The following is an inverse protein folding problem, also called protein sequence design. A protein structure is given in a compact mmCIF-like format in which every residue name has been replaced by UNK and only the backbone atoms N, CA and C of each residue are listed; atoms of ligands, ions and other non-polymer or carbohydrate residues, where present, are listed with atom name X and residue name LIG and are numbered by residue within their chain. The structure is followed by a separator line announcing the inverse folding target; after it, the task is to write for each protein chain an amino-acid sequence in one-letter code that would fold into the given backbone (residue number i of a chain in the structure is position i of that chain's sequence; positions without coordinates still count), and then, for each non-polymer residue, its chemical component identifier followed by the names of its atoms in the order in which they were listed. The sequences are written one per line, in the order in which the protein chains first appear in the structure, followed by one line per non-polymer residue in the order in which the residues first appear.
data_IF_153748858977
#
_entry.id   IF_153748858977
#
_cell.length_a   1.000
_cell.length_b   1.000
_cell.length_c   1.000
_cell.angle_alpha   90.00
_cell.angle_beta   90.00
_cell.angle_gamma   90.00
#
_symmetry.space_group_name_H-M   'P 1'
#
loop_
_entity.id
_entity.type
_entity.pdbx_description
1 polymer ?
#
# COMPACT_ATOMS: atom_id res chain seq x y z
N UNK A 1 -2.38 5.05 -19.79
CA UNK A 1 -1.56 6.07 -19.33
C UNK A 1 -0.99 5.44 -18.27
N UNK A 2 0.23 5.74 -17.74
CA UNK A 2 1.18 4.93 -16.97
C UNK A 2 0.84 5.77 -15.23
N UNK A 3 0.29 6.83 -15.24
CA UNK A 3 0.18 7.36 -14.27
C UNK A 3 -1.23 7.41 -13.30
N UNK A 4 -2.44 6.11 -14.27
CA UNK A 4 -3.67 5.84 -13.88
C UNK A 4 -2.62 4.48 -12.98
N UNK A 5 -2.25 3.91 -12.98
CA UNK A 5 -1.55 2.78 -12.49
C UNK A 5 -0.43 3.01 -11.05
N UNK A 6 -0.27 4.46 -11.20
CA UNK A 6 0.76 4.47 -10.00
C UNK A 6 -0.77 5.09 -9.22
N UNK A 7 -1.89 6.14 -9.94
CA UNK A 7 -3.02 6.27 -8.62
C UNK A 7 -3.73 4.87 -8.04
N UNK A 8 -3.61 4.06 -9.02
CA UNK A 8 -4.70 3.20 -8.34
C UNK A 8 -3.99 2.12 -7.11
N UNK A 9 -2.48 2.01 -7.36
CA UNK A 9 -1.62 1.91 -6.46
C UNK A 9 -1.62 2.68 -5.11
N UNK A 10 -1.24 3.97 -5.09
CA UNK A 10 -1.60 4.76 -4.03
C UNK A 10 -2.68 4.77 -3.53
N UNK A 11 -4.33 4.84 -4.11
CA UNK A 11 -5.52 4.22 -3.39
C UNK A 11 -5.40 3.30 -2.73
N UNK A 12 -5.04 1.87 -3.41
CA UNK A 12 -5.20 0.35 -2.90
C UNK A 12 -4.19 0.73 -1.57
N UNK A 13 -2.78 1.36 -1.96
CA UNK A 13 -2.37 1.61 -0.43
C UNK A 13 -2.40 2.39 0.89
N UNK A 14 -3.19 3.16 0.82
CA UNK A 14 -3.78 3.77 1.40
C UNK A 14 -5.70 3.12 2.24
N UNK A 15 -6.28 2.48 0.74
CA UNK A 15 -7.16 1.29 1.49
C UNK A 15 -6.64 0.32 2.98
N UNK A 16 -5.31 -0.34 2.18
CA UNK A 16 -4.88 -1.18 2.81
C UNK A 16 -4.23 -0.61 4.22
N UNK A 17 -3.62 0.59 4.31
CA UNK A 17 -3.40 0.71 5.40
C UNK A 17 -4.26 0.83 6.06
N UNK A 18 -5.47 1.36 5.96
CA UNK A 18 -6.74 1.62 6.95
C UNK A 18 -6.89 0.48 7.44
N UNK A 19 -7.27 -0.63 6.82
CA UNK A 19 -7.96 -1.58 7.05
C UNK A 19 -6.80 -2.13 8.31
N UNK A 20 -5.16 -2.34 7.93
CA UNK A 20 -4.29 -2.44 9.01
C UNK A 20 -4.50 -1.70 10.27
N UNK A 21 -5.38 -0.56 10.27
CA UNK A 21 -4.94 0.33 11.46
C UNK A 21 -6.18 0.03 11.55
N UNK A 22 -7.23 -0.03 11.35
CA UNK A 22 -8.87 -0.05 11.34
C UNK A 22 -9.33 1.47 11.85
N UNK A 23 -8.82 2.19 10.57
CA UNK A 23 -9.08 4.03 10.18
C UNK A 23 -9.78 3.77 9.82
N UNK A 24 -10.54 4.91 9.82
CA UNK A 24 -11.87 5.58 9.21
C UNK A 24 -11.08 6.67 8.38
N UNK A 25 -11.94 7.19 6.81
CA UNK A 25 -11.26 8.27 6.14
C UNK A 25 -10.85 9.06 6.57
N UNK A 26 -12.01 10.04 7.09
CA UNK A 26 -11.96 11.02 7.88
C UNK A 26 -10.97 11.19 9.64
N UNK A 27 -10.38 10.31 9.75
CA UNK A 27 -9.72 10.15 11.18
C UNK A 27 -7.96 9.77 10.39
N UNK A 28 -8.01 9.48 9.90
CA UNK A 28 -6.65 9.12 9.44
C UNK A 28 -6.00 10.10 9.18
N UNK A 29 -6.31 11.23 8.41
CA UNK A 29 -5.07 12.73 9.01
C UNK A 29 -5.62 12.82 9.80
N UNK A 30 -6.76 12.90 10.90
CA UNK A 30 -6.38 13.84 12.50
C UNK A 30 -4.84 12.52 12.93
N UNK A 31 -5.31 11.50 12.74
CA UNK A 31 -4.59 10.51 13.68
C UNK A 31 -3.27 10.93 13.28
N UNK A 32 -2.63 11.18 11.81
CA UNK A 32 -1.21 11.69 11.59
C UNK A 32 -1.06 13.03 12.00
N UNK A 33 -1.94 14.04 12.20
CA UNK A 33 -1.32 15.02 12.50
C UNK A 33 -1.10 15.42 13.93
N UNK A 34 -2.28 14.23 14.87
CA UNK A 34 -2.55 14.41 16.02
C UNK A 34 -0.84 14.03 16.74
N UNK A 35 -0.57 12.53 16.31
CA UNK A 35 0.40 11.76 16.72
C UNK A 35 1.54 11.91 15.98
N UNK A 36 1.60 12.36 15.02
CA UNK A 36 2.59 12.91 14.24
C UNK A 36 3.66 11.59 13.59
N UNK A 37 2.56 10.57 13.92
CA UNK A 37 3.29 9.45 12.77
C UNK A 37 2.51 9.12 11.78
N UNK A 38 3.35 8.62 10.29
CA UNK A 38 2.72 8.24 9.47
C UNK A 38 3.75 7.96 8.53
N UNK A 39 3.35 7.21 7.39
CA UNK A 39 4.11 6.40 6.56
C UNK A 39 4.17 7.59 5.07
N UNK A 40 5.71 7.37 5.30
CA UNK A 40 6.24 7.63 3.54
C UNK A 40 6.74 6.36 2.78
N UNK A 41 6.56 6.89 1.61
CA UNK A 41 6.99 5.63 0.77
C UNK A 41 8.51 5.58 0.37
N UNK A 42 9.40 4.94 0.56
CA UNK A 42 10.20 4.67 0.46
C UNK A 42 10.86 4.03 -0.85
N UNK A 43 10.34 3.29 -1.08
CA UNK A 43 10.31 2.49 -2.81
C UNK A 43 9.51 2.21 -3.11
N UNK A 44 9.47 2.31 -4.85
CA UNK A 44 8.26 1.43 -5.61
C UNK A 44 8.92 1.08 -6.66
N UNK A 45 8.51 -0.29 -7.18
CA UNK A 45 8.64 -1.12 -8.11
C UNK A 45 7.48 -1.69 -8.46
N UNK A 46 7.76 -1.33 -9.63
CA UNK A 46 6.56 -1.74 -10.46
C UNK A 46 6.85 -2.52 -12.71
N UNK A 47 5.98 -3.68 -13.03
CA UNK A 47 6.10 -4.15 -13.40
C UNK A 47 4.79 -4.14 -14.88
N UNK A 48 5.10 -3.43 -15.71
CA UNK A 48 3.59 -3.46 -16.83
C UNK A 48 3.86 -4.77 -18.02
N UNK A 49 3.23 -5.99 -17.83
CA UNK A 49 2.94 -7.10 -18.04
C UNK A 49 2.23 -6.80 -19.54
N UNK A 50 0.83 -6.63 -19.29
CA UNK A 50 -0.07 -6.43 -20.59
C UNK A 50 -0.56 -5.67 -20.35
N UNK A 51 -0.61 -4.80 -21.72
CA UNK A 51 -1.37 -3.46 -22.33
C UNK A 51 -2.85 -3.98 -21.71
N UNK A 52 -3.53 -2.83 -21.18
CA UNK A 52 -5.38 -2.21 -20.62
C UNK A 52 -5.75 -1.48 -21.76
N UNK A 53 -6.85 -2.28 -22.30
CA UNK A 53 -7.26 -1.25 -23.17
C UNK A 53 -8.86 -1.08 -22.85
N UNK A 54 -9.29 0.45 -22.79
CA UNK A 54 -10.52 0.51 -22.80
C UNK A 54 -11.93 -0.17 -23.72
N UNK A 55 -12.83 -0.70 -23.19
CA UNK A 55 -13.45 -0.42 -21.86
C UNK A 55 -12.69 -1.48 -21.17
N UNK A 56 -12.23 -1.79 -20.20
CA UNK A 56 -12.56 -3.25 -18.81
C UNK A 56 -12.38 -2.94 -17.47
N UNK A 57 -12.63 -3.71 -16.89
CA UNK A 57 -12.71 -3.56 -15.41
C UNK A 57 -11.41 -3.76 -14.98
N UNK A 58 -10.68 -3.33 -13.84
CA UNK A 58 -9.91 -3.90 -12.58
C UNK A 58 -9.80 -3.81 -11.18
N UNK A 59 -9.35 -5.41 -11.03
CA UNK A 59 -9.00 -5.79 -9.68
C UNK A 59 -8.15 -5.65 -9.11
N UNK A 60 -7.60 -4.72 -8.28
CA UNK A 60 -6.44 -4.64 -7.58
C UNK A 60 -6.25 -5.44 -6.10
N UNK A 61 -5.58 -6.60 -6.71
CA UNK A 61 -5.16 -7.12 -4.67
C UNK A 61 -4.03 -6.93 -4.18
N UNK A 62 -4.16 -6.56 -2.97
CA UNK A 62 -2.67 -5.72 -2.18
C UNK A 62 -2.86 -7.27 -0.78
N UNK A 63 -1.45 -6.93 -0.43
CA UNK A 63 -1.21 -7.47 0.70
C UNK A 63 0.31 -6.84 1.15
N UNK A 64 0.58 -7.26 2.66
CA UNK A 64 1.71 -6.93 3.19
C UNK A 64 2.69 -8.34 2.78
N UNK A 65 3.76 -7.98 2.48
CA UNK A 65 4.62 -8.75 1.58
C UNK A 65 6.01 -8.92 2.62
N UNK A 66 6.07 -8.24 3.12
CA UNK A 66 6.99 -8.71 4.87
C UNK A 66 7.05 -7.28 5.36
N UNK A 67 6.91 -7.63 6.59
CA UNK A 67 7.56 -6.52 7.78
C UNK A 67 8.70 -6.26 8.67
N UNK A 68 9.54 -5.05 8.05
CA UNK A 68 10.45 -4.88 8.59
C UNK A 68 10.23 -4.41 10.37
N UNK A 69 11.22 -3.23 10.64
CA UNK A 69 10.77 -3.20 12.31
C UNK A 69 10.55 -1.70 12.09
N UNK A 70 10.46 -1.12 11.04
CA UNK A 70 9.61 0.67 10.59
C UNK A 70 9.49 0.48 9.40
N UNK A 71 9.01 -0.13 9.16
CA UNK A 71 8.86 -0.55 7.36
C UNK A 71 8.29 -2.06 7.16
N UNK A 72 7.17 -1.95 6.15
CA UNK A 72 6.62 -2.79 5.69
C UNK A 72 6.28 -2.79 4.08
N UNK A 73 6.47 -3.86 3.31
CA UNK A 73 6.01 -3.90 2.20
C UNK A 73 5.17 -4.18 1.59
N UNK A 74 4.40 -4.10 0.56
CA UNK A 74 3.03 -4.16 -0.12
C UNK A 74 3.02 -4.26 -1.46
N UNK A 75 2.24 -5.73 -1.66
CA UNK A 75 2.56 -6.34 -3.03
C UNK A 75 1.38 -5.56 -3.59
N UNK A 76 1.11 -5.05 -4.79
CA UNK A 76 0.21 -4.68 -5.69
C UNK A 76 0.17 -5.78 -6.94
N UNK A 77 -0.95 -6.38 -7.27
CA UNK A 77 -1.63 -6.94 -8.50
C UNK A 77 -3.20 -7.07 -9.14
N UNK A 78 -2.50 -6.25 -10.30
CA UNK A 78 -3.91 -6.14 -11.08
C UNK A 78 -4.02 -7.11 -11.64
N UNK A 79 -5.54 -6.77 -12.08
CA UNK A 79 -5.89 -8.00 -13.16
C UNK A 79 -6.88 -7.25 -14.03
N UNK A 80 -7.58 -7.52 -14.95
CA UNK A 80 -8.25 -6.99 -15.98
C UNK A 80 -9.76 -8.29 -16.55
N UNK A 81 -10.78 -7.93 -16.46
CA UNK A 81 -11.55 -8.67 -16.80
C UNK A 81 -11.56 -9.33 -18.19
N UNK A 82 -10.51 -8.41 -19.12
CA UNK A 82 -10.58 -9.18 -20.69
C UNK A 82 -9.26 -9.61 -20.84
N UNK A 83 -8.88 -10.22 -19.74
CA UNK A 83 -7.20 -11.13 -19.71
C UNK A 83 -7.33 -12.25 -18.61
N UNK A 84 -8.49 -12.34 -17.97
CA UNK A 84 -9.13 -13.34 -17.06
C UNK A 84 -8.13 -13.39 -16.01
N UNK A 85 -6.69 -14.75 -15.53
CA UNK A 85 -6.25 -14.72 -14.41
C UNK A 85 -4.68 -14.07 -14.67
N UNK A 86 -4.86 -13.59 -16.27
CA UNK A 86 -3.25 -13.05 -16.09
C UNK A 86 -3.15 -12.20 -15.33
N UNK A 87 -1.93 -11.45 -14.55
CA UNK A 87 -1.24 -10.55 -14.13
C UNK A 87 -1.18 -9.53 -15.27
N UNK A 88 -1.81 -8.28 -15.39
CA UNK A 88 -1.65 -7.40 -16.12
C UNK A 88 -0.90 -5.73 -15.43
N UNK A 89 -0.82 -6.16 -14.76
CA UNK A 89 0.44 -5.04 -13.82
C UNK A 89 0.69 -5.75 -12.67
N UNK A 90 2.02 -5.38 -11.58
CA UNK A 90 2.27 -5.82 -10.34
C UNK A 90 2.93 -4.35 -10.21
N UNK A 91 3.56 -4.22 -8.81
CA UNK A 91 4.08 -3.73 -8.27
C UNK A 91 4.34 -3.83 -6.76
N UNK A 92 5.65 -3.17 -5.98
CA UNK A 92 5.52 -3.65 -4.59
C UNK A 92 6.11 -1.88 -4.01
N UNK A 93 5.44 -1.75 -2.78
CA UNK A 93 5.81 -0.28 -2.59
C UNK A 93 6.47 -0.82 -0.97
N UNK A 94 7.35 -0.20 -0.51
CA UNK A 94 8.27 -0.60 0.39
C UNK A 94 7.66 1.14 1.14
N UNK A 95 6.74 1.03 2.45
CA UNK A 95 6.60 2.24 3.55
C UNK A 95 7.41 1.96 4.45
N UNK A 96 7.84 3.11 5.14
CA UNK A 96 8.62 3.47 6.20
C UNK A 96 7.60 4.43 7.22
N UNK A 97 7.43 3.94 8.30
CA UNK A 97 6.82 4.57 9.20
C UNK A 97 7.74 5.77 10.22
N UNK A 98 7.32 7.14 10.02
CA UNK A 98 8.48 7.74 10.88
C UNK A 98 7.13 8.81 11.71
N UNK A 99 8.29 9.69 12.43
CA UNK A 99 7.73 10.38 13.54
C UNK A 99 7.87 11.68 12.95
N UNK A 100 7.14 12.19 12.32
CA UNK A 100 7.07 13.52 11.43
C UNK A 100 7.63 15.17 12.51
N UNK A 101 7.67 14.82 13.30
CA UNK A 101 8.05 16.09 14.27
C UNK A 101 9.65 15.66 14.47
N UNK A 102 10.09 14.46 14.97
CA UNK A 102 11.62 14.14 15.19
C UNK A 102 12.15 13.53 14.16
N UNK A 103 11.43 13.29 12.79
CA UNK A 103 12.27 12.89 11.43
C UNK A 103 12.87 11.12 11.93
N UNK A 104 12.57 10.68 13.16
CA UNK A 104 12.93 9.35 13.46
C UNK A 104 12.09 8.47 12.88
N UNK A 105 12.77 7.05 12.91
CA UNK A 105 11.62 6.08 12.49
C UNK A 105 11.28 5.63 13.55
N UNK A 106 9.52 5.00 12.85
CA UNK A 106 8.86 4.27 14.18
C UNK A 106 9.02 2.82 14.14
N UNK A 107 9.81 2.50 15.37
CA UNK A 107 9.77 1.00 15.32
C UNK A 107 8.38 0.26 15.54
N UNK A 108 8.19 -0.62 15.27
CA UNK A 108 6.75 -1.32 15.33
C UNK A 108 7.39 -2.20 16.68
N UNK A 109 6.28 -2.54 17.61
CA UNK A 109 6.19 -3.27 18.64
C UNK A 109 5.31 -4.34 17.96
N UNK A 110 5.29 -5.64 19.58
CA UNK A 110 4.25 -6.57 18.92
C UNK A 110 2.85 -6.28 18.17
N UNK A 111 2.22 -5.51 18.55
CA UNK A 111 1.19 -5.67 18.60
C UNK A 111 0.75 -5.00 16.82
N UNK A 112 1.88 -3.80 16.89
CA UNK A 112 1.69 -3.59 15.08
C UNK A 112 2.12 -4.49 14.44
N UNK A 113 2.84 -5.10 14.60
CA UNK A 113 3.23 -6.19 13.60
C UNK A 113 2.30 -7.42 13.27
N UNK A 114 1.52 -7.78 14.28
CA UNK A 114 0.99 -8.47 14.47
C UNK A 114 -0.28 -8.20 13.27
N UNK A 115 -0.62 -6.78 13.70
CA UNK A 115 -1.77 -5.96 13.04
C UNK A 115 -1.47 -6.25 11.49
N UNK A 116 0.05 -6.20 11.13
CA UNK A 116 0.47 -5.91 9.73
C UNK A 116 0.80 -8.00 8.99
N UNK A 117 0.59 -9.08 10.19
CA UNK A 117 0.52 -9.79 9.76
C UNK A 117 -0.54 -10.79 9.24
N UNK A 118 -1.51 -10.06 9.36
CA UNK A 118 -3.03 -10.22 9.28
C UNK A 118 -3.40 -9.72 8.04
N UNK A 119 -2.29 -9.41 7.31
CA UNK A 119 -2.69 -9.09 5.83
C UNK A 119 -1.32 -9.64 4.94
N UNK A 120 -0.98 -10.77 5.54
CA UNK A 120 -0.03 -11.17 4.20
C UNK A 120 -0.36 -12.43 3.67
#
# INVERSE_FOLDING_TARGET
NNIIYLKWCETSRVELFRKIWNIENLEMENILLNKGIGPILANFNSNYRIPVRYPDIINIKTRVSHIGNSSFGIEHRMYSNENGDNIVFDAESVVVMVNYKGGSKFEFDAEAKKKLEAFM
#
